data_IF_652807412256
#
_entry.id   IF_652807412256
#
_cell.length_a   1.000
_cell.length_b   1.000
_cell.length_c   1.000
_cell.angle_alpha   90.00
_cell.angle_beta   90.00
_cell.angle_gamma   90.00
#
_symmetry.space_group_name_H-M   'P 1'
#
loop_
_entity.id
_entity.type
_entity.pdbx_description
1 polymer ?
#
# COMPACT_ATOMS: atom_id res chain seq x y z
N UNK A 1 -15.87 22.03 -19.82
CA UNK A 1 -14.91 20.68 -20.12
C UNK A 1 -16.40 19.58 -20.20
N UNK A 2 -16.77 19.09 -21.10
CA UNK A 2 -17.90 18.13 -21.56
C UNK A 2 -17.49 16.97 -22.49
N UNK A 3 -16.21 16.92 -23.19
CA UNK A 3 -15.93 16.35 -23.62
C UNK A 3 -15.33 14.40 -24.29
N UNK A 4 -14.91 14.16 -22.70
CA UNK A 4 -14.39 13.36 -22.76
C UNK A 4 -15.27 11.95 -21.90
N UNK A 5 -16.77 11.82 -21.61
CA UNK A 5 -17.27 10.93 -21.14
C UNK A 5 -18.02 10.44 -22.33
N UNK A 6 -18.08 11.15 -23.61
CA UNK A 6 -19.15 10.23 -24.53
C UNK A 6 -17.63 9.49 -25.47
N UNK A 7 -16.90 9.65 -25.43
CA UNK A 7 -15.62 8.95 -26.33
C UNK A 7 -15.43 7.87 -25.15
N UNK A 8 -15.29 7.49 -24.06
CA UNK A 8 -15.57 6.33 -22.78
C UNK A 8 -16.31 5.68 -23.53
N UNK A 9 -17.58 5.64 -23.62
CA UNK A 9 -18.79 5.46 -24.04
C UNK A 9 -18.78 4.87 -24.85
N UNK A 10 -18.71 5.45 -26.11
CA UNK A 10 -18.47 5.17 -27.35
C UNK A 10 -17.48 4.21 -27.45
N UNK A 11 -16.20 3.73 -27.08
CA UNK A 11 -15.17 3.25 -27.32
C UNK A 11 -15.87 1.42 -26.47
N UNK A 12 -16.42 1.71 -25.56
CA UNK A 12 -16.96 1.00 -24.82
C UNK A 12 -17.78 -0.09 -25.67
N UNK A 13 -18.90 0.67 -26.06
CA UNK A 13 -19.69 -0.23 -26.74
C UNK A 13 -19.48 -0.68 -28.38
N UNK A 14 -18.50 0.03 -29.06
CA UNK A 14 -17.63 -0.49 -29.80
C UNK A 14 -16.92 -1.54 -29.62
N UNK A 15 -15.84 -2.12 -28.68
CA UNK A 15 -15.34 -3.01 -28.10
C UNK A 15 -16.50 -4.36 -27.45
N UNK A 16 -17.52 -3.76 -27.43
CA UNK A 16 -18.51 -5.43 -27.26
C UNK A 16 -19.38 -5.53 -28.37
N UNK A 17 -19.48 -4.79 -29.28
CA UNK A 17 -19.66 -5.10 -30.95
C UNK A 17 -18.96 -5.55 -32.05
N UNK A 18 -17.65 -5.55 -31.59
CA UNK A 18 -15.65 -6.24 -31.84
C UNK A 18 -15.71 -7.63 -31.14
N UNK A 19 -16.28 -8.14 -30.10
CA UNK A 19 -16.18 -8.89 -29.13
C UNK A 19 -14.49 -8.97 -28.85
N UNK A 20 -14.40 -7.84 -28.33
CA UNK A 20 -13.13 -7.47 -27.36
C UNK A 20 -13.02 -6.88 -26.07
N UNK A 21 -13.57 -8.05 -25.38
CA UNK A 21 -13.53 -8.22 -24.49
C UNK A 21 -12.25 -8.12 -23.09
N UNK A 22 -11.28 -8.19 -23.21
CA UNK A 22 -9.72 -7.20 -22.82
C UNK A 22 -9.62 -5.93 -23.04
N UNK A 23 -10.38 -5.44 -24.74
CA UNK A 23 -9.97 -4.12 -24.39
C UNK A 23 -11.10 -3.52 -23.53
N UNK A 24 -12.49 -3.78 -23.21
CA UNK A 24 -13.18 -3.54 -22.26
C UNK A 24 -13.06 -3.19 -20.80
N UNK A 25 -12.36 -4.64 -20.46
CA UNK A 25 -11.17 -4.86 -19.02
C UNK A 25 -10.58 -3.43 -19.20
N UNK A 26 -9.27 -3.76 -20.20
CA UNK A 26 -8.59 -2.90 -19.61
C UNK A 26 -9.07 -0.47 -19.96
N UNK A 27 -9.75 -0.73 -20.64
CA UNK A 27 -10.50 0.63 -20.75
C UNK A 27 -11.59 1.27 -19.56
N UNK A 28 -12.07 0.16 -18.78
CA UNK A 28 -12.54 -0.18 -17.92
C UNK A 28 -11.75 -0.02 -16.22
N UNK A 29 -10.80 -0.70 -16.42
CA UNK A 29 -9.22 -0.70 -15.53
C UNK A 29 -8.46 0.53 -15.81
N UNK A 30 -8.68 1.37 -16.85
CA UNK A 30 -7.93 2.67 -16.88
C UNK A 30 -8.43 3.70 -16.45
N UNK A 31 -9.74 3.95 -16.67
CA UNK A 31 -10.97 4.42 -15.49
C UNK A 31 -11.40 4.79 -14.90
N UNK A 32 -11.13 3.52 -14.05
CA UNK A 32 -11.36 3.12 -12.35
C UNK A 32 -9.74 3.80 -11.98
N UNK A 33 -9.15 3.51 -13.02
CA UNK A 33 -7.39 3.75 -12.39
C UNK A 33 -7.23 5.26 -12.01
N UNK A 34 -8.36 6.25 -13.48
CA UNK A 34 -8.32 7.66 -13.03
C UNK A 34 -8.97 8.18 -12.04
N UNK A 35 -9.89 7.64 -10.99
CA UNK A 35 -10.24 7.66 -10.19
C UNK A 35 -10.27 7.19 -8.92
N UNK A 36 -9.48 6.25 -8.83
CA UNK A 36 -8.84 5.17 -7.49
C UNK A 36 -7.66 5.80 -7.16
N UNK A 37 -7.25 6.29 -5.57
CA UNK A 37 -6.30 6.50 -4.72
C UNK A 37 -5.75 5.27 -4.21
N UNK A 38 -6.01 4.80 -4.11
CA UNK A 38 -6.33 3.57 -3.62
C UNK A 38 -7.09 2.08 -3.96
N UNK A 39 -5.98 1.40 -3.51
CA UNK A 39 -6.05 -0.20 -4.56
C UNK A 39 -5.86 -1.39 -4.16
N UNK A 40 -6.59 -2.42 -3.44
CA UNK A 40 -6.53 -3.80 -3.18
C UNK A 40 -5.82 -4.55 -3.60
N UNK A 41 -4.85 -5.21 -2.62
CA UNK A 41 -3.40 -6.62 -3.60
C UNK A 41 -4.09 -7.28 -4.68
N UNK A 42 -5.38 -7.48 -4.97
CA UNK A 42 -5.70 -8.24 -6.36
C UNK A 42 -5.64 -7.14 -7.38
N UNK A 43 -5.73 -5.89 -7.40
CA UNK A 43 -5.57 -5.01 -8.38
C UNK A 43 -4.32 -4.87 -8.60
N UNK A 44 -3.65 -4.91 -7.52
CA UNK A 44 -2.23 -4.90 -7.70
C UNK A 44 -1.58 -5.85 -8.69
N UNK A 45 -1.84 -7.04 -8.22
CA UNK A 45 -1.44 -8.13 -9.48
C UNK A 45 -1.81 -8.10 -10.64
N UNK A 46 -3.13 -7.19 -11.01
CA UNK A 46 -3.55 -7.43 -12.37
C UNK A 46 -3.16 -6.22 -12.97
N UNK A 47 -3.07 -5.15 -12.27
CA UNK A 47 -2.86 -4.29 -12.88
C UNK A 47 -1.16 -3.84 -12.98
N UNK A 48 -1.00 -2.88 -14.58
CA UNK A 48 0.34 -2.18 -13.91
C UNK A 48 0.77 -1.12 -13.01
N UNK A 49 0.27 -0.80 -11.83
CA UNK A 49 0.71 -0.07 -11.24
C UNK A 49 1.63 0.82 -10.49
N UNK A 50 1.92 2.15 -10.46
CA UNK A 50 3.26 2.83 -10.35
C UNK A 50 3.31 2.32 -8.81
N UNK A 51 4.50 2.02 -8.43
CA UNK A 51 4.69 1.54 -6.98
C UNK A 51 4.76 3.27 -6.06
N UNK A 52 5.11 4.33 -6.33
CA UNK A 52 4.94 5.72 -6.23
C UNK A 52 3.34 5.98 -6.26
N UNK A 53 2.36 5.59 -6.42
CA UNK A 53 0.87 5.70 -7.02
C UNK A 53 -0.12 5.42 -5.81
N UNK A 54 0.02 4.08 -5.13
CA UNK A 54 -0.64 3.01 -4.02
C UNK A 54 -0.27 3.13 -3.16
N UNK A 55 -1.22 3.55 -2.06
CA UNK A 55 -0.89 2.80 -0.56
C UNK A 55 -2.13 2.09 -0.33
N UNK A 56 -1.75 1.57 0.87
CA UNK A 56 -2.28 0.15 0.94
C UNK A 56 -3.31 0.30 2.18
N UNK A 57 -3.59 2.01 2.57
CA UNK A 57 -4.62 2.16 3.28
C UNK A 57 -5.62 3.11 2.81
N UNK A 58 -7.15 3.37 3.33
CA UNK A 58 -8.45 4.03 2.51
C UNK A 58 -7.23 5.58 2.79
N UNK A 59 -6.48 5.77 4.15
CA UNK A 59 -6.28 7.14 4.31
C UNK A 59 -4.75 6.63 4.95
N UNK A 60 -4.19 7.59 4.65
CA UNK A 60 -2.80 7.44 5.42
C UNK A 60 -2.78 8.37 6.86
N UNK A 61 -4.06 9.51 6.83
CA UNK A 61 -3.85 10.29 8.31
C UNK A 61 -4.59 9.31 9.23
N UNK A 62 -4.05 8.96 10.56
CA UNK A 62 -4.49 8.56 11.48
C UNK A 62 -5.34 9.69 12.41
N UNK A 63 -6.10 8.77 12.92
CA UNK A 63 -6.67 9.55 13.92
C UNK A 63 -6.44 9.43 15.18
N UNK A 64 -6.67 10.04 15.98
CA UNK A 64 -6.05 10.55 17.75
C UNK A 64 -6.52 9.65 18.50
N UNK A 65 -7.50 8.47 17.99
CA UNK A 65 -8.04 7.22 18.63
C UNK A 65 -7.06 6.31 18.02
N UNK A 66 -6.70 6.09 16.63
CA UNK A 66 -5.79 4.82 16.07
C UNK A 66 -4.08 5.33 16.99
N UNK A 67 -3.73 6.72 16.63
CA UNK A 67 -2.34 7.09 17.27
C UNK A 67 -2.31 6.67 18.69
N UNK A 68 -3.44 6.57 19.70
CA UNK A 68 -3.57 6.07 21.11
C UNK A 68 -3.59 4.24 20.91
N UNK A 69 -4.27 3.75 20.04
CA UNK A 69 -4.90 2.41 20.20
C UNK A 69 -3.49 1.61 19.54
N UNK A 70 -2.88 2.19 18.70
CA UNK A 70 -1.70 1.41 18.16
C UNK A 70 -0.26 2.11 18.62
N UNK A 71 -0.08 3.16 19.30
CA UNK A 71 0.98 3.56 19.98
C UNK A 71 1.76 4.27 19.22
N UNK A 72 0.98 4.92 18.23
CA UNK A 72 1.95 5.12 17.00
C UNK A 72 2.62 7.31 17.49
N UNK A 73 3.20 7.09 18.84
CA UNK A 73 3.18 8.75 19.48
C UNK A 73 4.98 9.21 18.52
N UNK A 74 5.75 8.24 18.09
CA UNK A 74 6.70 9.29 17.52
C UNK A 74 7.16 8.97 16.25
N UNK A 75 7.76 10.22 15.90
CA UNK A 75 7.95 9.76 13.89
C UNK A 75 9.05 9.06 13.92
N UNK A 76 9.16 7.99 13.22
CA UNK A 76 9.48 6.90 13.16
C UNK A 76 9.60 5.61 12.22
N UNK A 77 9.68 4.35 11.84
CA UNK A 77 9.06 3.36 10.85
C UNK A 77 8.19 2.25 12.35
N UNK A 78 7.28 2.23 11.51
CA UNK A 78 6.37 1.16 12.43
C UNK A 78 6.51 -0.10 11.52
N UNK A 79 6.02 -1.12 12.01
CA UNK A 79 5.53 -2.63 11.15
C UNK A 79 4.19 -2.72 11.47
N UNK A 80 3.39 -2.24 10.11
CA UNK A 80 2.22 -2.25 10.34
C UNK A 80 1.55 -2.99 9.97
N UNK A 81 0.25 -3.82 10.16
CA UNK A 81 -0.46 -4.70 9.98
C UNK A 81 -1.93 -4.54 9.11
N UNK A 82 -2.15 -4.72 7.96
CA UNK A 82 -3.38 -4.06 6.83
C UNK A 82 -4.17 -5.16 6.62
N UNK A 83 -5.25 -5.07 6.91
CA UNK A 83 -6.03 -5.90 6.87
C UNK A 83 -7.67 -5.07 6.13
N UNK A 84 -8.44 -5.17 5.10
CA UNK A 84 -9.39 -4.70 4.31
C UNK A 84 -8.84 -3.22 4.21
N UNK A 85 -7.80 -2.40 3.69
CA UNK A 85 -7.19 -1.29 3.81
C UNK A 85 -7.11 -1.09 5.12
N UNK A 86 -6.99 -1.26 6.63
CA UNK A 86 -6.73 -0.52 7.36
C UNK A 86 -6.04 -0.85 8.08
N UNK A 87 -5.43 -0.54 9.26
CA UNK A 87 -4.24 -1.00 10.42
C UNK A 87 -5.05 -1.56 11.36
N UNK A 88 -4.79 -2.79 11.71
CA UNK A 88 -5.34 -3.80 12.44
C UNK A 88 -4.00 -3.89 14.09
N UNK A 89 -3.15 -3.60 13.52
CA UNK A 89 -1.97 -3.72 14.20
C UNK A 89 -0.56 -3.10 13.71
N UNK A 90 0.13 -2.34 14.77
CA UNK A 90 1.26 -1.68 14.43
C UNK A 90 2.10 -1.75 15.66
N UNK A 91 3.53 -2.02 15.20
CA UNK A 91 4.78 -2.05 16.51
C UNK A 91 5.81 -0.95 15.82
N UNK A 92 6.40 -0.22 16.77
CA UNK A 92 7.38 0.54 16.63
C UNK A 92 8.90 -0.51 15.75
N UNK A 93 9.30 -0.10 14.79
CA UNK A 93 10.58 -1.11 14.13
C UNK A 93 11.58 -0.96 15.45
N UNK A 94 12.35 -2.07 15.36
CA UNK A 94 12.97 -1.85 17.55
C UNK A 94 14.65 -1.37 16.83
N UNK A 95 14.78 -1.45 15.43
CA UNK A 95 16.19 -1.07 15.03
C UNK A 95 16.28 0.03 14.53
N UNK A 96 17.47 1.02 14.43
CA UNK A 96 17.93 2.05 14.36
C UNK A 96 19.17 2.33 13.16
N UNK A 97 19.29 3.04 12.11
CA UNK A 97 20.50 2.67 10.68
C UNK A 97 21.75 2.81 11.49
N UNK A 98 22.09 3.43 12.53
CA UNK A 98 23.21 3.60 13.38
C UNK A 98 23.39 2.23 14.23
N UNK A 99 22.92 1.50 13.76
CA UNK A 99 23.37 0.03 14.97
C UNK A 99 24.25 -0.90 13.88
N UNK A 100 25.04 -1.13 14.60
CA UNK A 100 26.33 -1.79 13.99
C UNK A 100 25.22 -3.48 13.39
N UNK A 101 24.58 -3.88 14.35
CA UNK A 101 23.79 -5.22 13.78
C UNK A 101 22.56 -5.26 12.27
N UNK A 102 22.24 -3.87 12.57
CA UNK A 102 20.86 -3.13 11.10
C UNK A 102 20.48 -3.98 10.50
N UNK A 103 21.70 -4.01 10.18
CA UNK A 103 21.28 -5.11 8.60
C UNK A 103 21.36 -6.46 8.61
N UNK A 104 21.99 -7.50 10.00
CA UNK A 104 21.50 -8.51 10.26
C UNK A 104 20.13 -8.74 11.13
N UNK A 105 19.68 -7.46 11.89
CA UNK A 105 18.53 -6.97 12.49
C UNK A 105 17.30 -7.38 11.47
N UNK A 106 17.60 -6.08 10.57
CA UNK A 106 15.80 -6.61 9.39
C UNK A 106 15.45 -7.84 9.01
N UNK A 107 17.67 -8.20 8.70
CA UNK A 107 16.99 -9.58 8.12
C UNK A 107 16.27 -10.54 8.80
N UNK A 108 16.50 -10.78 10.51
CA UNK A 108 16.31 -12.04 11.05
C UNK A 108 15.18 -11.69 11.24
N UNK A 109 14.75 -10.36 11.44
CA UNK A 109 13.21 -9.97 12.05
C UNK A 109 12.38 -10.27 10.93
N UNK A 110 12.38 -9.82 9.78
CA UNK A 110 11.53 -10.03 8.32
C UNK A 110 11.58 -11.99 8.34
N UNK A 111 12.54 -12.45 8.38
CA UNK A 111 12.39 -13.95 8.46
C UNK A 111 11.28 -14.65 9.76
N UNK A 112 11.64 -13.73 10.83
CA UNK A 112 11.54 -14.18 11.84
C UNK A 112 8.99 -14.14 11.32
N UNK A 113 8.91 -12.74 10.95
CA UNK A 113 7.92 -12.48 10.68
C UNK A 113 7.29 -13.16 9.77
N UNK A 114 8.01 -13.49 8.49
CA UNK A 114 7.39 -14.38 7.19
C UNK A 114 7.05 -16.00 7.27
N UNK A 115 7.33 -16.50 8.39
CA UNK A 115 6.98 -18.21 8.79
C UNK A 115 5.67 -17.95 8.89
N UNK A 116 4.69 -17.25 9.15
CA UNK A 116 3.18 -17.39 9.75
C UNK A 116 2.46 -16.35 8.56
N UNK A 117 2.78 -16.40 7.00
CA UNK A 117 2.20 -15.61 6.37
C UNK A 117 1.60 -16.37 5.26
N UNK A 118 0.77 -17.17 5.49
CA UNK A 118 0.03 -18.08 4.56
C UNK A 118 -1.60 -17.66 4.73
N UNK A 119 -2.05 -16.54 5.25
CA UNK A 119 -3.69 -16.14 5.36
C UNK A 119 -3.79 -15.14 6.66
N UNK A 120 -2.93 -14.57 6.69
CA UNK A 120 -2.93 -13.45 7.89
C UNK A 120 -3.00 -11.68 6.97
N UNK A 121 -3.12 -10.86 7.60
CA UNK A 121 -3.10 -9.54 7.55
C UNK A 121 -1.63 -9.21 6.55
N UNK A 122 -1.97 -7.97 5.57
CA UNK A 122 -0.81 -7.76 5.03
C UNK A 122 0.28 -6.91 5.91
N UNK A 123 1.41 -7.02 5.78
CA UNK A 123 2.53 -6.67 6.46
C UNK A 123 3.48 -5.61 6.00
N UNK A 124 3.40 -4.54 6.40
CA UNK A 124 4.07 -3.22 5.89
C UNK A 124 5.38 -2.95 6.71
N UNK A 125 6.34 -2.26 6.01
CA UNK A 125 6.96 -1.29 7.18
C UNK A 125 5.92 0.29 6.71
N UNK A 126 6.30 1.17 7.71
CA UNK A 126 5.73 2.36 7.34
C UNK A 126 5.96 3.57 7.96
N UNK A 127 6.20 4.35 7.56
CA UNK A 127 6.87 5.52 7.80
C UNK A 127 5.95 6.77 8.77
N UNK A 128 5.98 6.79 10.23
CA UNK A 128 4.83 7.71 10.78
C UNK A 128 5.46 9.11 10.63
N UNK A 129 4.89 9.85 11.02
CA UNK A 129 5.47 11.26 10.74
C UNK A 129 4.16 12.40 11.15
N UNK A 130 3.93 13.32 12.38
CA UNK A 130 2.62 13.92 12.44
C UNK A 130 1.21 13.18 12.62
N UNK A 131 1.42 12.22 12.80
CA UNK A 131 -0.23 11.59 12.68
C UNK A 131 -0.79 10.83 11.21
N UNK A 132 0.64 10.90 10.28
CA UNK A 132 0.66 10.14 8.81
C UNK A 132 1.56 9.66 8.28
N UNK A 133 0.97 8.06 8.11
CA UNK A 133 1.39 6.97 7.24
C UNK A 133 2.15 7.16 5.98
N UNK A 134 3.47 6.76 5.87
CA UNK A 134 4.20 7.41 4.33
C UNK A 134 5.14 6.14 3.95
N UNK A 135 5.74 6.27 2.93
CA UNK A 135 6.46 5.42 3.00
C UNK A 135 6.55 4.04 2.78
N UNK A 136 5.28 3.40 2.18
CA UNK A 136 4.57 1.59 2.74
C UNK A 136 5.89 0.79 2.00
N UNK A 137 6.33 0.12 2.42
CA UNK A 137 7.12 -1.17 1.80
C UNK A 137 6.40 -2.47 2.08
N UNK A 138 6.56 -3.38 1.50
CA UNK A 138 6.43 -4.92 2.08
C UNK A 138 6.79 -5.30 2.93
N UNK A 139 7.08 -5.95 3.90
CA UNK A 139 7.37 -6.21 5.18
C UNK A 139 8.96 -7.36 4.14
N UNK A 140 9.02 -7.83 3.40
CA UNK A 140 10.20 -8.83 2.64
C UNK A 140 11.07 -7.85 1.95
N UNK A 141 10.71 -6.74 1.21
CA UNK A 141 11.01 -5.72 1.01
C UNK A 141 11.58 -5.24 2.05
N UNK A 142 10.72 -4.69 3.31
CA UNK A 142 11.03 -3.75 4.19
C UNK A 142 12.63 -2.73 4.13
N UNK A 143 13.14 -1.75 3.62
CA UNK A 143 14.67 -1.11 4.14
C UNK A 143 14.42 0.01 4.31
N UNK A 144 14.37 0.25 5.81
CA UNK A 144 14.20 1.99 6.41
C UNK A 144 14.95 2.14 5.99
N UNK A 145 16.61 2.09 5.81
CA UNK A 145 17.71 3.40 5.05
C UNK A 145 17.43 4.49 4.51
N UNK A 146 16.51 4.29 3.72
CA UNK A 146 15.55 5.38 3.07
C UNK A 146 15.41 6.68 3.78
N UNK A 147 14.72 6.51 4.93
CA UNK A 147 14.37 7.37 5.84
C UNK A 147 14.77 7.16 7.55
N UNK A 148 15.62 8.34 7.84
CA UNK A 148 15.74 8.47 9.16
C UNK A 148 15.19 8.76 9.74
N UNK A 149 14.98 8.23 11.50
CA UNK A 149 13.68 8.94 12.11
C UNK A 149 14.53 9.81 13.19
#
# INVERSE_FOLDING_TARGET
MKRLDNSFKESLLRALDEDRYDDILFMLANRLRSRQKVISIHARASLPVGEDLCQPLITNHLSKAEIEAFDLRTTGWYIVAVEDCRVVAAEPFPYTVDDPAYRKGIEDYVISLSGDIDDGPDVYGAFHQDGHLTDFQHLYEFRPECKRA
#
